data_IF_337923707459
#
_entry.id   IF_337923707459
#
_cell.length_a   1.000
_cell.length_b   1.000
_cell.length_c   1.000
_cell.angle_alpha   90.00
_cell.angle_beta   90.00
_cell.angle_gamma   90.00
#
_symmetry.space_group_name_H-M   'P 1'
#
loop_
_entity.id
_entity.type
_entity.pdbx_description
1 polymer ?
#
# COMPACT_ATOMS: atom_id res chain seq x y z
N UNK A 1 16.45 12.38 -8.92
CA UNK A 1 15.92 12.44 -7.05
C UNK A 1 15.91 10.47 -7.30
N UNK A 2 17.01 10.20 -6.34
CA UNK A 2 17.12 9.06 -5.93
C UNK A 2 15.94 7.82 -5.56
N UNK A 3 15.39 7.45 -6.18
CA UNK A 3 14.71 6.32 -5.57
C UNK A 3 14.78 5.88 -4.35
N UNK A 4 14.37 6.22 -2.84
CA UNK A 4 14.71 6.05 -1.69
C UNK A 4 13.72 4.63 -2.12
N UNK A 5 13.48 3.32 -2.02
CA UNK A 5 13.13 2.12 -1.43
C UNK A 5 12.62 2.18 0.07
N UNK A 6 12.06 3.04 1.05
CA UNK A 6 12.22 2.53 1.61
C UNK A 6 11.03 1.11 1.68
N UNK A 7 10.71 0.31 2.52
CA UNK A 7 10.53 -0.93 2.81
C UNK A 7 10.16 -1.28 3.99
N UNK A 8 8.51 -0.98 4.17
CA UNK A 8 8.06 -1.24 5.89
C UNK A 8 7.36 -2.67 5.42
N UNK A 9 8.53 -3.52 6.43
CA UNK A 9 7.39 -4.38 6.21
C UNK A 9 7.65 -5.24 7.55
N UNK A 10 6.29 -4.66 8.15
CA UNK A 10 5.63 -5.20 9.66
C UNK A 10 5.33 -6.73 9.85
N UNK A 11 6.52 -7.59 9.66
CA UNK A 11 6.48 -9.15 9.87
C UNK A 11 8.15 -8.91 10.15
N UNK A 12 8.41 -10.12 11.24
CA UNK A 12 9.48 -10.31 11.42
C UNK A 12 9.98 -10.68 10.79
N UNK A 13 11.22 -10.18 9.75
CA UNK A 13 12.45 -10.88 9.19
C UNK A 13 13.28 -10.19 10.25
N UNK A 14 14.62 -11.12 10.44
CA UNK A 14 15.94 -10.94 10.99
C UNK A 14 16.70 -10.63 10.41
N UNK A 15 16.74 -9.06 10.23
CA UNK A 15 17.73 -8.08 9.39
C UNK A 15 18.96 -7.98 10.53
N UNK A 16 20.21 -7.45 10.09
CA UNK A 16 21.18 -6.86 10.86
C UNK A 16 20.90 -5.83 11.38
N UNK A 17 20.86 -5.57 12.78
CA UNK A 17 21.03 -4.57 13.91
C UNK A 17 19.79 -4.39 14.06
N UNK A 18 19.27 -4.82 15.07
CA UNK A 18 17.72 -4.19 15.94
C UNK A 18 18.19 -3.25 17.14
N UNK A 19 17.24 -2.29 17.13
CA UNK A 19 17.00 -1.66 17.85
C UNK A 19 15.35 -1.50 18.24
N UNK A 20 15.09 -2.18 19.66
CA UNK A 20 14.10 -2.10 20.35
C UNK A 20 13.69 -0.68 20.98
N UNK A 21 12.71 -0.01 20.72
CA UNK A 21 12.13 1.48 21.28
C UNK A 21 10.80 1.78 21.09
N UNK A 22 10.41 2.69 22.04
CA UNK A 22 8.95 3.09 22.00
C UNK A 22 8.27 4.13 21.27
N UNK A 23 8.06 3.93 20.20
CA UNK A 23 7.25 5.17 18.99
C UNK A 23 5.73 5.02 19.00
N UNK A 24 5.06 6.64 19.30
CA UNK A 24 3.71 6.76 19.20
C UNK A 24 3.00 5.85 20.28
N UNK A 25 3.48 5.33 21.75
CA UNK A 25 2.96 4.14 22.44
C UNK A 25 3.34 2.62 22.31
N UNK A 26 4.11 2.65 20.91
CA UNK A 26 3.75 0.95 20.70
C UNK A 26 5.51 0.78 21.08
N UNK A 27 5.44 -0.44 21.47
CA UNK A 27 6.96 -1.12 21.29
C UNK A 27 7.06 -1.72 19.90
N UNK A 28 8.33 -1.22 19.54
CA UNK A 28 8.35 -1.33 17.60
C UNK A 28 9.87 -1.78 17.72
N UNK A 29 10.76 -2.87 17.23
CA UNK A 29 11.59 -3.39 16.76
C UNK A 29 11.85 -2.30 15.25
N UNK A 30 13.27 -2.04 15.39
CA UNK A 30 12.98 -1.09 13.80
C UNK A 30 14.82 -1.98 13.77
N UNK A 31 14.97 -2.01 12.26
CA UNK A 31 15.81 -2.56 11.59
C UNK A 31 16.20 -2.37 10.06
N UNK A 32 17.41 -2.76 9.43
CA UNK A 32 17.59 -2.49 8.16
C UNK A 32 17.93 -4.31 7.75
N UNK A 33 17.09 -4.19 6.34
CA UNK A 33 17.36 -5.45 5.31
C UNK A 33 18.67 -5.00 4.74
N UNK A 34 19.13 -6.42 4.25
CA UNK A 34 20.72 -6.38 3.62
C UNK A 34 20.77 -5.26 2.64
N UNK A 35 19.25 -4.91 1.87
CA UNK A 35 19.13 -4.04 0.59
C UNK A 35 19.43 -2.74 1.18
N UNK A 36 19.17 -2.53 2.22
CA UNK A 36 19.23 -0.86 2.82
C UNK A 36 17.85 -0.66 3.13
N UNK A 37 16.74 -1.12 2.97
CA UNK A 37 15.49 -0.75 3.36
C UNK A 37 15.00 -1.00 5.01
N UNK A 38 14.25 -0.31 5.03
CA UNK A 38 14.20 -0.25 6.71
C UNK A 38 12.67 -1.04 6.96
N UNK A 39 13.01 -1.88 7.86
CA UNK A 39 11.68 -2.36 8.70
C UNK A 39 11.42 -2.40 10.13
N UNK A 40 10.11 -2.49 10.30
CA UNK A 40 9.52 -2.02 11.67
C UNK A 40 8.91 -2.88 11.79
N UNK A 41 8.77 -3.91 13.21
CA UNK A 41 8.24 -5.21 13.78
C UNK A 41 7.12 -4.69 15.08
N UNK A 42 6.04 -4.46 15.18
CA UNK A 42 5.34 -4.12 16.65
C UNK A 42 5.24 -5.68 17.24
N UNK A 43 5.76 -5.55 18.31
CA UNK A 43 5.50 -6.94 19.22
C UNK A 43 4.49 -6.58 19.92
N UNK A 44 3.23 -7.63 19.95
CA UNK A 44 1.69 -7.56 20.38
C UNK A 44 0.93 -6.24 19.93
N UNK A 45 0.29 -7.00 18.68
CA UNK A 45 -0.43 -6.24 17.67
C UNK A 45 -1.94 -5.67 17.81
N UNK A 46 -2.05 -4.41 18.61
CA UNK A 46 -3.34 -3.79 18.24
C UNK A 46 -3.11 -3.59 16.54
N UNK A 47 -4.75 -3.59 16.10
CA UNK A 47 -4.39 -2.69 14.84
C UNK A 47 -4.31 -1.04 14.99
N UNK A 48 -4.66 -0.89 15.95
CA UNK A 48 -4.41 1.11 16.61
C UNK A 48 -2.72 1.02 16.15
N UNK A 49 -1.76 -0.06 16.92
CA UNK A 49 -0.72 0.28 17.11
C UNK A 49 -0.07 0.53 15.19
N UNK A 50 -0.12 -0.40 14.42
CA UNK A 50 -0.38 -0.76 12.86
C UNK A 50 -0.39 0.53 12.45
N UNK A 51 -1.62 1.03 12.66
CA UNK A 51 -2.35 2.70 12.24
C UNK A 51 -1.22 3.79 12.68
N UNK A 52 -1.22 3.52 13.36
CA UNK A 52 -0.57 4.82 13.97
C UNK A 52 1.17 4.90 13.70
N UNK A 53 1.74 3.66 13.46
CA UNK A 53 3.35 3.51 13.10
C UNK A 53 3.04 3.86 11.59
N UNK A 54 2.17 3.24 10.55
CA UNK A 54 2.50 3.64 9.54
C UNK A 54 1.59 4.86 9.26
N UNK A 55 1.02 5.59 9.98
CA UNK A 55 0.44 6.89 9.86
C UNK A 55 1.62 8.06 9.67
N UNK A 56 2.76 7.37 10.54
CA UNK A 56 3.86 8.32 11.30
C UNK A 56 5.02 8.22 10.22
N UNK A 57 5.17 7.01 9.39
CA UNK A 57 5.82 6.45 8.19
C UNK A 57 5.40 7.19 6.80
N UNK A 58 3.86 7.18 6.79
CA UNK A 58 3.27 7.90 5.46
C UNK A 58 3.76 9.45 5.70
N UNK A 59 3.79 9.84 6.80
CA UNK A 59 4.11 11.26 7.21
C UNK A 59 5.35 11.51 7.43
N UNK A 60 6.30 10.57 6.62
CA UNK A 60 7.74 11.29 6.23
C UNK A 60 7.61 11.44 5.03
N UNK A 61 6.83 11.03 3.88
CA UNK A 61 6.91 11.07 2.69
C UNK A 61 6.05 11.92 2.32
N UNK A 62 4.93 13.19 3.29
CA UNK A 62 4.73 13.69 2.59
C UNK A 62 5.66 15.49 2.15
N UNK A 63 4.52 15.63 0.94
CA UNK A 63 5.14 17.43 1.28
C UNK A 63 5.02 18.41 2.12
N UNK A 64 6.04 19.51 2.05
CA UNK A 64 5.44 20.37 3.40
C UNK A 64 4.49 21.37 3.11
N UNK A 65 3.40 21.50 1.63
CA UNK A 65 2.51 21.99 1.73
C UNK A 65 1.90 20.86 1.23
N UNK A 66 0.63 20.63 1.69
CA UNK A 66 -0.73 19.65 0.93
C UNK A 66 -1.57 20.32 0.71
N UNK A 67 -1.77 20.63 -0.57
CA UNK A 67 -3.51 21.18 -1.33
C UNK A 67 -4.28 20.41 -2.05
N UNK A 68 -3.63 19.22 -2.93
CA UNK A 68 -4.18 18.35 -3.34
C UNK A 68 -4.18 16.97 -3.37
N UNK A 69 -4.31 16.27 -2.90
CA UNK A 69 -4.17 14.43 -2.94
C UNK A 69 -5.01 13.61 -4.21
N UNK A 70 -4.62 13.04 -4.48
CA UNK A 70 -5.26 11.87 -5.50
C UNK A 70 -4.94 10.12 -4.56
N UNK A 71 -5.71 9.99 -4.03
CA UNK A 71 -5.81 8.30 -3.51
C UNK A 71 -5.93 7.14 -4.75
N UNK A 72 -5.68 6.48 -5.02
CA UNK A 72 -5.59 5.50 -6.15
C UNK A 72 -6.02 3.91 -5.68
N UNK A 73 -7.13 3.33 -5.56
CA UNK A 73 -7.41 2.10 -5.08
C UNK A 73 -7.23 1.24 -6.62
N UNK A 74 -5.96 0.69 -6.16
CA UNK A 74 -6.44 -0.61 -7.31
C UNK A 74 -6.82 -2.27 -6.94
N UNK A 75 -6.58 -2.70 -8.06
CA UNK A 75 -7.25 -4.06 -8.03
C UNK A 75 -8.47 -4.31 -8.12
N UNK A 76 -9.38 -5.70 -8.47
CA UNK A 76 -10.27 -5.74 -8.75
C UNK A 76 -11.40 -6.31 -7.70
N UNK A 77 -12.40 -5.40 -7.47
CA UNK A 77 -13.45 -5.34 -6.72
C UNK A 77 -13.98 -6.98 -6.68
N UNK A 78 -13.94 -7.42 -8.06
CA UNK A 78 -14.64 -8.67 -8.13
C UNK A 78 -13.91 -9.95 -7.84
N UNK A 79 -12.68 -10.05 -7.28
CA UNK A 79 -11.53 -11.07 -6.77
C UNK A 79 -11.28 -10.63 -5.23
N UNK A 80 -11.51 -11.21 -4.36
CA UNK A 80 -11.66 -10.57 -2.67
C UNK A 80 -10.25 -10.29 -2.90
N UNK A 81 -9.02 -11.56 -3.07
CA UNK A 81 -7.33 -11.45 -3.09
C UNK A 81 -7.08 -10.38 -3.23
N UNK A 82 -7.77 -9.38 -4.46
CA UNK A 82 -7.39 -8.11 -5.59
C UNK A 82 -8.07 -7.01 -4.89
N UNK A 83 -9.38 -6.75 -3.41
CA UNK A 83 -9.84 -6.27 -3.56
C UNK A 83 -9.38 -4.45 -2.33
N UNK A 84 -7.56 -5.27 -2.34
CA UNK A 84 -7.68 -4.24 -1.34
C UNK A 84 -7.38 -2.85 -1.39
N UNK A 85 -6.69 -2.29 -2.35
CA UNK A 85 -7.34 -0.86 -3.17
C UNK A 85 -8.63 -0.39 -2.69
N UNK A 86 -9.08 -1.28 -3.23
CA UNK A 86 -10.84 -0.73 -3.72
C UNK A 86 -11.60 -0.56 -1.88
N UNK A 87 -11.09 -1.41 -0.86
CA UNK A 87 -11.34 -1.22 0.23
C UNK A 87 -10.88 -0.47 1.67
N UNK A 88 -9.38 -0.27 0.81
CA UNK A 88 -9.27 1.09 1.27
C UNK A 88 -10.18 2.44 1.43
N UNK A 89 -10.11 2.55 -0.12
CA UNK A 89 -11.20 3.67 -0.54
C UNK A 89 -12.47 3.72 0.33
N UNK A 90 -12.85 2.71 0.40
CA UNK A 90 -14.32 2.52 0.91
C UNK A 90 -14.41 2.92 2.59
N UNK A 91 -13.45 2.90 3.19
CA UNK A 91 -13.20 3.23 4.53
C UNK A 91 -12.46 4.89 4.64
N UNK A 92 -12.08 5.69 3.59
CA UNK A 92 -11.33 6.90 3.66
C UNK A 92 -12.82 7.75 3.35
N UNK A 93 -12.56 9.51 4.27
CA UNK A 93 -13.23 10.09 4.10
C UNK A 93 -13.10 10.93 2.23
N UNK A 94 -14.47 10.51 1.78
CA UNK A 94 -14.33 11.02 0.48
C UNK A 94 -15.74 12.33 0.54
N UNK A 95 -16.07 12.91 -0.45
CA UNK A 95 -16.93 13.52 -0.71
C UNK A 95 -17.50 14.63 0.29
N UNK A 96 -16.84 15.49 0.20
CA UNK A 96 -16.94 16.76 0.89
C UNK A 96 -16.57 16.72 2.24
N UNK A 97 -16.12 16.02 2.91
CA UNK A 97 -15.35 16.28 4.30
C UNK A 97 -13.73 16.66 4.71
N UNK A 98 -13.15 16.42 3.61
CA UNK A 98 -11.69 16.96 3.12
C UNK A 98 -11.72 17.62 1.23
N UNK A 99 -11.84 18.77 1.56
CA UNK A 99 -11.87 19.01 -0.42
C UNK A 99 -10.53 18.98 -1.19
N UNK A 100 -9.04 18.35 -0.22
CA UNK A 100 -8.06 18.25 -0.70
C UNK A 100 -7.56 16.78 -1.32
N UNK A 101 -8.71 16.07 -0.70
CA UNK A 101 -8.42 14.48 -1.16
C UNK A 101 -9.33 14.08 -2.23
N UNK A 102 -8.83 13.67 -3.25
CA UNK A 102 -9.48 12.68 -4.17
C UNK A 102 -9.46 11.21 -4.41
N UNK A 103 -10.41 10.72 -4.53
CA UNK A 103 -10.20 8.89 -4.20
C UNK A 103 -10.62 8.68 -5.95
N UNK A 104 -10.17 7.97 -6.10
CA UNK A 104 -10.37 7.15 -7.90
C UNK A 104 -10.06 6.04 -7.65
N UNK A 105 -10.99 5.03 -8.47
CA UNK A 105 -10.72 3.60 -8.63
C UNK A 105 -10.71 3.05 -9.99
N UNK A 106 -9.90 3.00 -10.34
CA UNK A 106 -9.97 2.70 -11.97
C UNK A 106 -10.30 0.99 -11.78
N UNK A 107 -11.42 0.91 -12.79
CA UNK A 107 -11.83 -0.60 -13.35
C UNK A 107 -10.44 -1.62 -14.21
N UNK A 108 -11.01 -2.76 -13.68
CA UNK A 108 -9.84 -3.71 -14.56
C UNK A 108 -10.34 -3.46 -15.73
N UNK A 109 -9.07 -3.51 -16.59
CA UNK A 109 -8.81 -3.18 -18.09
C UNK A 109 -9.58 -4.18 -18.71
N UNK A 110 -9.48 -5.27 -18.88
CA UNK A 110 -10.34 -6.63 -19.12
C UNK A 110 -11.62 -5.98 -19.11
N UNK A 111 -12.33 -5.66 -18.07
CA UNK A 111 -13.69 -5.13 -18.15
C UNK A 111 -13.98 -3.38 -18.86
N UNK A 112 -13.08 -2.92 -19.01
CA UNK A 112 -13.16 -1.24 -19.74
C UNK A 112 -12.49 -0.97 -21.02
N UNK A 113 -11.33 -2.05 -21.51
CA UNK A 113 -10.24 -1.56 -22.71
C UNK A 113 -9.63 -0.94 -22.29
N UNK A 114 -9.41 0.03 -21.07
CA UNK A 114 -8.06 1.10 -20.50
C UNK A 114 -7.32 0.51 -19.47
N UNK A 115 -6.11 0.59 -19.40
CA UNK A 115 -5.47 0.23 -18.36
C UNK A 115 -5.19 1.44 -17.30
N UNK A 116 -5.05 0.45 -16.04
CA UNK A 116 -5.29 1.51 -14.99
C UNK A 116 -4.47 2.40 -14.85
N UNK A 117 -2.79 2.31 -15.21
CA UNK A 117 -1.61 3.36 -15.68
C UNK A 117 -2.46 4.28 -16.63
N UNK A 118 -3.01 4.56 -17.90
CA UNK A 118 -3.45 5.36 -18.30
C UNK A 118 -4.51 6.22 -17.89
N UNK A 119 -5.56 5.74 -17.01
CA UNK A 119 -6.64 6.25 -16.29
C UNK A 119 -5.89 7.17 -15.02
N UNK A 120 -4.76 6.33 -14.49
CA UNK A 120 -4.00 7.53 -13.43
C UNK A 120 -3.14 8.72 -13.32
N UNK A 121 -2.85 8.56 -15.00
CA UNK A 121 -1.71 9.06 -15.48
C UNK A 121 -2.43 10.57 -16.39
N UNK A 122 -3.51 10.05 -16.62
CA UNK A 122 -4.17 10.99 -17.92
C UNK A 122 -5.09 12.28 -16.54
N UNK A 123 -5.95 11.28 -15.56
CA UNK A 123 -6.23 12.66 -14.14
C UNK A 123 -5.18 13.09 -13.78
N UNK A 124 -3.51 12.45 -13.52
CA UNK A 124 -2.82 13.18 -12.60
C UNK A 124 -2.37 14.08 -13.28
N UNK A 125 -2.22 14.06 -14.71
CA UNK A 125 -1.76 15.38 -15.67
C UNK A 125 -2.81 16.39 -15.61
N UNK A 126 -4.17 15.99 -15.49
CA UNK A 126 -5.30 17.04 -15.27
C UNK A 126 -5.10 17.71 -14.21
N UNK A 127 -5.63 17.16 -13.33
CA UNK A 127 -6.02 17.55 -12.06
C UNK A 127 -4.18 17.82 -11.47
N UNK A 128 -3.03 17.85 -11.68
CA UNK A 128 -1.82 18.31 -10.82
C UNK A 128 -2.12 18.09 -9.69
N UNK A 129 -2.51 17.00 -8.94
CA UNK A 129 -1.82 16.79 -7.73
C UNK A 129 -0.48 16.81 -7.18
N UNK A 130 -0.60 17.09 -5.87
CA UNK A 130 1.19 17.58 -5.04
C UNK A 130 1.36 15.75 -4.85
N UNK A 131 0.45 14.98 -4.55
CA UNK A 131 0.51 13.58 -3.77
C UNK A 131 -0.48 13.06 -4.73
N UNK A 132 0.18 11.60 -5.51
CA UNK A 132 -0.67 10.67 -5.36
C UNK A 132 -0.17 9.39 -4.59
N UNK A 133 -1.12 8.79 -4.46
CA UNK A 133 -0.74 7.90 -3.24
C UNK A 133 -1.56 6.07 -3.91
N UNK A 134 -1.12 5.08 -4.24
CA UNK A 134 -1.29 4.30 -4.72
C UNK A 134 -1.24 3.18 -4.38
N UNK A 135 -2.78 2.70 -3.78
CA UNK A 135 -2.74 1.38 -2.85
C UNK A 135 -3.32 0.05 -3.66
N UNK A 136 -2.85 -0.92 -3.25
CA UNK A 136 -2.93 -2.42 -4.24
C UNK A 136 -2.29 -3.40 -3.59
N UNK A 137 -3.03 -4.84 -3.94
CA UNK A 137 -2.37 -6.04 -3.00
C UNK A 137 -1.19 -6.32 -3.76
N UNK A 138 -0.11 -6.91 -2.84
CA UNK A 138 0.88 -7.38 -3.43
C UNK A 138 1.00 -8.82 -3.25
N UNK A 139 1.89 -9.35 -3.98
CA UNK A 139 2.31 -10.77 -3.81
C UNK A 139 3.77 -11.17 -2.95
N UNK A 140 3.57 -12.25 -2.47
CA UNK A 140 4.60 -12.37 -1.89
C UNK A 140 5.18 -13.99 -1.97
N UNK A 141 6.53 -14.45 -1.62
CA UNK A 141 6.88 -16.27 -1.55
C UNK A 141 7.05 -16.04 -0.50
N UNK A 142 6.49 -15.26 0.61
CA UNK A 142 6.73 -15.93 2.14
C UNK A 142 5.04 -15.82 2.84
N UNK A 143 4.62 -17.03 3.67
CA UNK A 143 3.61 -16.95 3.71
C UNK A 143 3.30 -16.34 5.40
N UNK A 144 4.27 -16.10 5.56
CA UNK A 144 4.42 -15.55 7.08
C UNK A 144 4.11 -13.90 6.87
N UNK A 145 4.03 -13.68 5.86
CA UNK A 145 3.76 -11.93 5.28
C UNK A 145 2.12 -11.87 5.08
N UNK A 146 2.08 -12.68 4.45
CA UNK A 146 0.76 -12.31 4.07
C UNK A 146 -0.32 -12.11 5.15
N UNK A 147 -1.03 -10.70 5.03
CA UNK A 147 -2.01 -9.97 5.74
C UNK A 147 -1.39 -9.31 6.83
N UNK A 148 0.00 -9.62 6.51
CA UNK A 148 0.48 -8.91 8.32
C UNK A 148 1.94 -7.95 8.02
N UNK A 149 2.32 -8.13 6.64
CA UNK A 149 3.34 -7.41 5.97
C UNK A 149 2.54 -6.13 5.60
N UNK A 150 3.27 -4.41 5.76
CA UNK A 150 2.65 -3.02 4.67
C UNK A 150 3.57 -2.54 4.34
N UNK A 151 3.70 -2.67 3.20
CA UNK A 151 4.79 -2.00 2.41
C UNK A 151 4.44 -0.51 2.14
N UNK A 152 5.38 0.60 2.47
CA UNK A 152 5.15 1.68 2.13
C UNK A 152 6.63 2.31 1.23
N UNK A 153 6.26 2.94 0.17
CA UNK A 153 7.73 3.65 -0.54
C UNK A 153 7.22 4.84 -0.99
N UNK A 154 8.08 4.97 -1.88
CA UNK A 154 8.02 6.22 -3.19
C UNK A 154 8.25 5.65 -4.39
N UNK A 155 8.00 4.21 -5.07
CA UNK A 155 7.84 3.57 -6.03
C UNK A 155 6.56 3.31 -6.30
N UNK A 156 6.73 3.44 -7.82
CA UNK A 156 5.74 3.19 -9.22
C UNK A 156 5.09 2.13 -8.64
N UNK A 157 3.65 1.27 -8.60
CA UNK A 157 3.20 -0.09 -8.78
C UNK A 157 3.01 -0.25 -10.45
N UNK A 158 3.23 -1.90 -10.63
CA UNK A 158 3.01 -2.66 -11.70
C UNK A 158 0.96 -2.82 -11.01
N UNK A 159 0.17 -2.68 -11.42
CA UNK A 159 -1.37 -2.96 -10.96
C UNK A 159 -1.15 -4.62 -11.87
N UNK A 160 -1.99 -5.43 -11.50
CA UNK A 160 -2.21 -6.52 -12.21
C UNK A 160 -1.48 -7.65 -12.41
N UNK A 161 0.33 -7.54 -11.56
CA UNK A 161 1.28 -8.21 -12.16
C UNK A 161 0.93 -10.20 -11.84
N UNK A 162 -0.23 -10.45 -11.74
CA UNK A 162 -0.73 -11.46 -11.92
C UNK A 162 -1.41 -11.76 -12.99
N UNK A 163 -0.96 -10.82 -14.13
CA UNK A 163 -1.54 -11.63 -15.68
C UNK A 163 -0.02 -10.44 -16.41
N UNK A 164 0.64 -11.17 -16.91
CA UNK A 164 1.91 -10.50 -18.23
C UNK A 164 1.53 -9.38 -17.99
N UNK A 165 2.21 -8.46 -18.42
CA UNK A 165 2.44 -6.54 -19.13
C UNK A 165 1.98 -6.05 -18.83
N UNK A 166 1.76 -5.60 -17.01
CA UNK A 166 1.11 -4.33 -17.23
C UNK A 166 1.99 -3.45 -16.92
N UNK A 167 1.32 -2.06 -16.96
CA UNK A 167 2.12 -0.99 -17.50
C UNK A 167 2.43 -0.20 -15.96
N UNK A 168 3.23 0.39 -15.43
CA UNK A 168 3.90 0.81 -14.68
C UNK A 168 3.25 2.06 -14.80
N UNK A 169 2.73 2.19 -13.20
CA UNK A 169 2.20 4.07 -13.26
C UNK A 169 3.16 4.66 -13.16
N UNK A 170 2.99 5.80 -14.01
CA UNK A 170 4.44 6.85 -13.56
C UNK A 170 3.51 8.32 -13.59
N UNK A 171 2.81 8.44 -11.97
CA UNK A 171 1.68 9.76 -12.23
C UNK A 171 2.65 11.59 -12.78
N UNK A 172 3.90 11.55 -12.85
CA UNK A 172 4.57 12.36 -13.09
C UNK A 172 4.22 13.47 -12.09
N UNK A 173 4.04 13.13 -10.95
CA UNK A 173 3.62 13.26 -9.37
C UNK A 173 5.01 12.63 -8.39
N UNK A 174 4.52 13.68 -6.82
CA UNK A 174 5.31 12.92 -5.77
C UNK A 174 4.37 11.86 -5.54
N UNK A 175 4.92 10.62 -5.70
CA UNK A 175 4.03 9.28 -5.64
C UNK A 175 4.17 8.45 -3.60
N UNK A 176 3.38 8.24 -3.32
CA UNK A 176 3.78 6.99 -2.35
C UNK A 176 2.59 5.74 -3.08
N UNK A 177 3.40 4.62 -2.42
CA UNK A 177 2.87 3.55 -3.25
C UNK A 177 2.30 2.54 -1.26
N UNK A 178 1.58 1.97 -1.35
CA UNK A 178 1.25 0.91 0.21
C UNK A 178 0.63 -0.12 -0.21
N UNK A 179 0.84 -1.20 0.82
CA UNK A 179 0.04 -2.21 -0.26
C UNK A 179 0.48 -3.38 1.51
N UNK A 180 -0.37 -4.73 1.03
CA UNK A 180 -0.43 -5.89 1.50
C UNK A 180 -0.32 -6.79 0.95
N UNK A 181 0.75 -8.01 1.10
CA UNK A 181 1.16 -8.82 0.30
C UNK A 181 -0.51 -9.89 0.96
N UNK A 182 -1.28 -9.95 0.14
CA UNK A 182 -2.02 -11.07 0.30
C UNK A 182 -2.08 -12.13 -0.75
N UNK A 183 -1.27 -12.35 -1.74
CA UNK A 183 -1.07 -13.84 -2.78
C UNK A 183 0.03 -14.22 -2.84
N UNK A 184 0.18 -15.30 -3.00
CA UNK A 184 1.08 -16.08 -3.24
C UNK A 184 0.95 -16.72 -4.81
N UNK A 185 1.98 -16.72 -5.79
CA UNK A 185 1.86 -17.04 -7.23
C UNK A 185 2.87 -18.36 -6.90
N UNK A 186 2.11 -19.24 -7.55
CA UNK A 186 3.03 -20.74 -7.42
C UNK A 186 3.93 -20.71 -8.18
N UNK A 187 4.27 -19.93 -9.57
CA UNK A 187 5.35 -19.40 -10.29
C UNK A 187 6.50 -18.98 -9.10
N UNK A 188 6.31 -18.03 -8.34
CA UNK A 188 7.44 -17.75 -7.55
C UNK A 188 8.27 -18.50 -6.62
N UNK A 189 7.61 -20.10 -6.24
CA UNK A 189 7.81 -21.00 -5.35
C UNK A 189 8.47 -22.25 -6.40
N UNK A 190 8.70 -21.92 -7.71
CA UNK A 190 9.17 -22.98 -8.32
C UNK A 190 8.23 -24.08 -8.89
N UNK A 191 6.69 -23.87 -8.58
CA UNK A 191 6.22 -25.11 -9.16
C UNK A 191 5.99 -25.26 -10.36
N UNK A 192 6.67 -25.85 -11.25
CA UNK A 192 6.63 -26.31 -12.63
C UNK A 192 5.06 -26.23 -13.04
N UNK A 193 4.66 -26.03 -13.98
CA UNK A 193 3.50 -26.25 -14.46
C UNK A 193 2.32 -24.88 -13.94
N UNK A 194 2.91 -24.28 -12.67
CA UNK A 194 1.84 -23.30 -11.93
C UNK A 194 1.18 -22.80 -12.92
N UNK A 195 1.80 -22.18 -14.13
CA UNK A 195 0.69 -20.89 -14.58
C UNK A 195 0.52 -19.90 -14.13
N UNK A 196 -0.72 -19.18 -14.21
CA UNK A 196 -1.49 -18.00 -13.70
C UNK A 196 -1.65 -18.42 -12.24
N UNK A 197 -1.38 -19.73 -11.56
CA UNK A 197 -2.06 -20.50 -10.18
C UNK A 197 -1.33 -19.45 -8.83
N UNK A 198 -2.23 -19.17 -8.02
CA UNK A 198 -2.15 -18.04 -6.93
C UNK A 198 -3.15 -19.20 -5.75
N UNK A 199 -2.45 -18.60 -4.57
CA UNK A 199 -2.53 -19.06 -3.48
C UNK A 199 -2.86 -18.52 -2.09
N UNK A 200 -4.12 -17.70 -1.64
CA UNK A 200 -4.56 -16.76 -0.14
C UNK A 200 -4.67 -17.79 0.86
N UNK A 201 -4.56 -17.06 1.79
CA UNK A 201 -4.91 -17.28 3.03
C UNK A 201 -6.70 -17.96 2.92
N UNK A 202 -6.72 -18.95 3.94
CA UNK A 202 -8.54 -19.17 4.02
C UNK A 202 -9.36 -18.25 4.31
N UNK A 203 -8.84 -17.32 5.11
CA UNK A 203 -9.66 -15.80 5.69
C UNK A 203 -8.88 -14.64 5.12
N UNK A 204 -9.32 -14.75 4.22
CA UNK A 204 -8.94 -13.88 2.88
C UNK A 204 -9.35 -12.18 2.65
N UNK A 205 -11.23 -12.54 3.06
CA UNK A 205 -11.90 -11.74 3.74
C UNK A 205 -11.55 -10.29 4.63
N UNK A 206 -11.28 -11.51 5.74
CA UNK A 206 -10.87 -10.83 6.99
C UNK A 206 -9.68 -10.17 6.92
N UNK A 207 -8.72 -10.64 6.28
CA UNK A 207 -7.37 -10.06 5.94
C UNK A 207 -7.83 -8.86 5.36
N UNK A 208 -8.19 -8.70 4.07
CA UNK A 208 -8.57 -7.49 2.82
C UNK A 208 -9.06 -6.45 4.06
N UNK A 209 -10.27 -6.54 4.59
CA UNK A 209 -11.16 -6.13 5.61
C UNK A 209 -10.00 -5.21 6.45
N UNK A 210 -9.02 -6.02 7.44
CA UNK A 210 -8.72 -5.40 8.79
C UNK A 210 -7.58 -4.49 7.94
N UNK A 211 -6.93 -4.96 6.89
CA UNK A 211 -5.79 -4.31 6.35
C UNK A 211 -5.99 -2.86 5.42
N UNK A 212 -7.33 -3.36 4.97
CA UNK A 212 -7.82 -1.34 4.29
C UNK A 212 -8.11 -0.89 5.02
N UNK A 213 -8.97 -1.22 6.51
CA UNK A 213 -9.82 -0.20 7.68
C UNK A 213 -8.09 0.48 8.24
N UNK A 214 -6.82 -0.23 8.03
CA UNK A 214 -5.74 -0.07 8.61
C UNK A 214 -5.04 1.28 8.11
N UNK A 215 -5.06 0.87 6.65
CA UNK A 215 -4.53 1.91 5.60
C UNK A 215 -4.86 2.79 5.65
N UNK A 216 -6.65 2.82 5.50
CA UNK A 216 -7.24 4.22 5.92
C UNK A 216 -7.19 4.98 6.72
N UNK A 217 -7.17 4.50 8.05
CA UNK A 217 -7.11 4.79 8.93
C UNK A 217 -5.49 5.88 9.14
N UNK A 218 -4.49 4.88 8.88
CA UNK A 218 -3.54 5.22 8.86
C UNK A 218 -2.94 6.75 7.91
N UNK A 219 -3.73 6.59 6.48
CA UNK A 219 -3.83 7.71 5.78
C UNK A 219 -4.84 8.72 5.85
N UNK A 220 -5.66 8.38 6.88
CA UNK A 220 -6.70 9.60 7.52
C UNK A 220 -5.86 10.52 8.31
N UNK A 221 -5.50 9.90 9.16
CA UNK A 221 -4.54 10.37 10.22
C UNK A 221 -3.14 11.43 9.66
N UNK A 222 -2.27 10.60 9.12
CA UNK A 222 -1.64 11.45 8.17
C UNK A 222 -1.70 12.60 7.05
N UNK A 223 -2.71 12.99 6.36
CA UNK A 223 -3.42 13.46 5.34
C UNK A 223 -4.33 14.47 6.34
N UNK A 224 -5.04 14.07 6.82
CA UNK A 224 -5.99 15.16 7.59
C UNK A 224 -5.94 15.40 8.84
N UNK A 225 -4.59 14.89 9.82
CA UNK A 225 -4.56 15.45 11.08
C UNK A 225 -3.15 15.94 11.09
N UNK A 226 -2.55 16.87 10.10
CA UNK A 226 -1.92 17.32 10.23
C UNK A 226 -2.11 18.60 9.59
N UNK A 227 -3.29 19.14 9.64
CA UNK A 227 -4.04 20.08 10.31
C UNK A 227 -4.11 21.07 11.96
N UNK A 228 -2.63 20.99 12.20
CA UNK A 228 -2.66 21.56 13.71
C UNK A 228 -1.99 22.66 13.30
N UNK A 229 -2.91 23.93 13.59
CA UNK A 229 -2.82 24.96 14.36
C UNK A 229 -1.61 26.02 14.59
#
# INVERSE_FOLDING_TARGET
>A
MEFQRLLLEIAAIKGQSEEEYVRRGCRVTHGRLPGGEEYYTVSEGEDAAVVRLLAGIVEKFLPKELKRVMVVGLGNRGMTADALGNCVLSHMPAGGKDPHIGLIAPQVSLVTGVESADIVESLSARLKPELVVLTDTLATSRCERLGRCYQVGNFALRPGSGVGGAKKIEPGARTISLGVPLVIKLSDLGVSGAGDLAVTPADIDEKVERCGKNIAKALTLALCGGQRE
#
